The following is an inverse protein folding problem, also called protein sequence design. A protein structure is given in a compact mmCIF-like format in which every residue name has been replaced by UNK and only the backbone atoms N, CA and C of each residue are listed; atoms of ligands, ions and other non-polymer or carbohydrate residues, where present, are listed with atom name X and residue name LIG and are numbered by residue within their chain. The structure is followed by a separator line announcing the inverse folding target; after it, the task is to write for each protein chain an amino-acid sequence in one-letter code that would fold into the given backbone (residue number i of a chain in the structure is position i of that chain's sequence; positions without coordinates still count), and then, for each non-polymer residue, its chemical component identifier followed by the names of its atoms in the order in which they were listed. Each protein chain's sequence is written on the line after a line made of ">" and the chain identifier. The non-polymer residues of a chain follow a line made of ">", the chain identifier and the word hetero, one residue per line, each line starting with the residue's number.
data_IF_489013085152
#
_entry.id   IF_489013085152
#
_cell.length_a   1.000
_cell.length_b   1.000
_cell.length_c   1.000
_cell.angle_alpha   90.00
_cell.angle_beta   90.00
_cell.angle_gamma   90.00
#
_symmetry.space_group_name_H-M   'P 1'
#
loop_
_entity.id
_entity.type
_entity.pdbx_description
1 polymer ?
#
# COMPACT_ATOMS: atom_id res chain seq x y z
N UNK A 1 19.16 12.43 28.70
CA UNK A 1 20.89 11.59 28.70
C UNK A 1 20.64 10.92 27.44
N UNK A 2 22.11 10.89 26.91
CA UNK A 2 22.13 10.23 25.14
C UNK A 2 21.97 8.42 24.99
N UNK A 3 22.35 8.37 26.57
CA UNK A 3 22.23 6.90 26.94
C UNK A 3 20.97 6.49 26.89
N UNK A 4 19.54 6.99 26.82
CA UNK A 4 18.28 6.97 27.07
C UNK A 4 17.49 7.41 25.32
N UNK A 5 18.29 7.40 24.62
CA UNK A 5 17.59 7.26 22.87
C UNK A 5 17.67 5.78 22.53
N UNK A 6 16.72 5.88 21.98
CA UNK A 6 15.63 4.81 21.28
C UNK A 6 15.80 4.80 19.42
N UNK A 7 15.93 3.21 18.94
CA UNK A 7 15.58 3.49 17.78
C UNK A 7 14.73 4.15 17.12
N UNK A 8 14.13 4.52 16.26
CA UNK A 8 13.09 5.62 15.33
C UNK A 8 12.13 4.26 15.16
N UNK A 9 12.54 2.32 15.15
CA UNK A 9 11.76 1.49 14.89
C UNK A 9 10.93 1.56 16.34
N UNK A 10 11.27 1.56 17.40
CA UNK A 10 11.50 1.38 18.85
C UNK A 10 10.03 2.52 19.23
N UNK A 11 10.74 3.45 19.05
CA UNK A 11 9.58 4.69 18.88
C UNK A 11 8.19 4.42 18.28
N UNK A 12 8.14 4.32 16.64
CA UNK A 12 7.37 4.17 16.08
C UNK A 12 6.21 2.57 16.27
N UNK A 13 6.81 1.82 17.03
CA UNK A 13 6.85 0.51 17.20
C UNK A 13 5.45 0.74 19.08
N UNK A 14 6.05 1.56 19.72
CA UNK A 14 5.57 2.09 20.97
C UNK A 14 3.98 3.10 20.66
N UNK A 15 4.21 4.08 19.80
CA UNK A 15 3.32 4.93 19.19
C UNK A 15 2.35 4.54 18.49
N UNK A 16 2.18 3.43 17.29
CA UNK A 16 1.75 2.95 16.88
C UNK A 16 0.59 1.98 17.72
N UNK A 17 0.88 1.42 18.30
CA UNK A 17 0.25 0.32 19.56
C UNK A 17 -0.46 -0.84 18.79
N UNK A 18 0.53 -1.35 17.42
CA UNK A 18 -0.94 -2.36 16.21
C UNK A 18 -0.59 -3.75 16.65
N UNK A 19 -0.01 -4.58 17.76
CA UNK A 19 0.32 -5.79 18.39
C UNK A 19 -0.89 -5.59 19.37
N UNK A 20 -0.79 -4.60 20.19
CA UNK A 20 -1.84 -4.65 21.20
C UNK A 20 -3.18 -5.22 21.48
N UNK A 21 -3.21 -6.34 22.38
CA UNK A 21 -4.71 -6.91 22.92
C UNK A 21 -6.12 -5.90 21.91
N UNK A 22 -6.34 -4.99 22.36
CA UNK A 22 -7.34 -3.89 21.49
C UNK A 22 -7.60 -4.24 20.10
N UNK A 23 -6.69 -4.74 19.31
CA UNK A 23 -6.25 -4.68 17.96
C UNK A 23 -6.46 -6.31 17.54
N UNK A 24 -6.65 -7.30 18.28
CA UNK A 24 -7.04 -8.58 18.30
C UNK A 24 -8.55 -8.69 17.86
N UNK A 25 -9.36 -8.16 19.05
CA UNK A 25 -10.76 -8.26 19.17
C UNK A 25 -11.61 -7.41 18.65
N UNK A 26 -11.11 -6.19 17.72
CA UNK A 26 -11.84 -5.07 16.83
C UNK A 26 -12.23 -4.33 17.56
N UNK A 27 -11.50 -4.02 19.24
CA UNK A 27 -11.89 -2.67 20.40
C UNK A 27 -11.55 -1.61 19.94
N UNK A 28 -10.53 -1.01 18.95
CA UNK A 28 -10.47 0.22 18.59
C UNK A 28 -10.90 0.68 17.52
N UNK A 29 -11.61 1.75 17.66
CA UNK A 29 -11.90 2.62 16.55
C UNK A 29 -11.03 3.34 15.41
N UNK A 30 -11.41 2.83 13.97
CA UNK A 30 -10.45 2.98 13.04
C UNK A 30 -10.49 4.63 12.53
N UNK A 31 -11.50 5.60 13.10
CA UNK A 31 -11.56 6.59 12.68
C UNK A 31 -10.21 7.92 12.27
N UNK A 32 -9.16 7.80 13.58
CA UNK A 32 -8.42 8.48 13.52
C UNK A 32 -7.16 7.12 13.49
N UNK A 33 -6.89 6.60 13.03
CA UNK A 33 -5.54 5.67 12.80
C UNK A 33 -4.08 6.17 12.84
N UNK A 34 -3.08 6.46 13.50
CA UNK A 34 -1.95 7.03 13.70
C UNK A 34 -1.25 6.09 12.44
N UNK A 35 -0.32 6.95 11.70
CA UNK A 35 0.15 6.60 10.23
C UNK A 35 1.71 6.38 10.83
N UNK A 36 2.47 5.56 10.76
CA UNK A 36 4.03 5.95 10.41
C UNK A 36 4.42 6.46 9.32
N UNK A 37 5.76 7.68 9.85
CA UNK A 37 6.17 8.54 8.94
C UNK A 37 7.31 8.05 8.98
N UNK A 38 8.22 7.70 7.71
CA UNK A 38 10.14 8.28 7.71
C UNK A 38 10.57 9.46 7.80
N UNK A 39 11.14 9.89 8.63
CA UNK A 39 11.81 11.07 9.26
C UNK A 39 13.20 11.14 8.53
N UNK A 40 13.40 10.00 7.85
CA UNK A 40 14.81 10.10 7.46
C UNK A 40 14.54 10.46 5.72
N UNK A 41 13.68 10.47 5.50
CA UNK A 41 12.94 10.71 3.74
C UNK A 41 13.71 12.51 3.55
N UNK A 42 14.22 12.25 2.56
CA UNK A 42 14.47 13.87 2.24
C UNK A 42 15.61 14.44 3.01
N UNK A 43 16.21 13.64 3.90
CA UNK A 43 17.74 14.31 4.66
C UNK A 43 18.82 14.35 3.87
N UNK A 44 19.71 15.40 3.63
CA UNK A 44 21.05 14.72 2.85
C UNK A 44 21.75 14.39 4.13
N UNK A 45 22.73 13.89 3.64
CA UNK A 45 24.64 13.28 5.23
C UNK A 45 25.18 15.07 4.54
N UNK A 46 25.51 15.41 5.91
CA UNK A 46 26.44 16.79 5.99
C UNK A 46 25.44 17.93 6.06
N UNK A 47 24.01 17.85 5.58
CA UNK A 47 23.76 18.94 6.14
C UNK A 47 22.79 18.94 7.44
N UNK A 48 22.59 20.23 8.09
CA UNK A 48 22.41 20.53 9.32
C UNK A 48 22.20 21.71 9.87
N UNK A 49 21.74 22.26 10.78
CA UNK A 49 21.18 23.54 11.01
C UNK A 49 22.36 24.15 11.08
N UNK A 50 23.66 24.15 10.87
CA UNK A 50 24.53 25.26 11.15
C UNK A 50 25.24 25.53 9.67
N UNK A 51 24.52 25.09 8.72
CA UNK A 51 25.34 24.94 7.78
C UNK A 51 26.42 24.90 7.11
N UNK A 52 27.15 23.89 7.10
CA UNK A 52 28.19 23.86 7.07
C UNK A 52 28.40 23.08 5.63
N UNK A 53 29.32 23.46 5.31
CA UNK A 53 30.07 23.21 3.66
C UNK A 53 30.55 22.22 4.04
N UNK A 54 30.72 20.71 3.76
CA UNK A 54 32.12 19.71 4.57
C UNK A 54 32.19 19.20 3.00
N UNK A 55 33.57 19.73 2.54
CA UNK A 55 34.18 18.82 1.79
C UNK A 55 33.79 17.57 1.18
N UNK A 56 33.04 16.72 0.34
CA UNK A 56 33.88 15.45 -0.24
C UNK A 56 31.59 14.87 1.01
N UNK A 57 31.14 15.89 1.12
CA UNK A 57 30.06 14.93 1.76
C UNK A 57 29.00 15.40 0.97
N UNK A 58 28.83 17.03 1.77
CA UNK A 58 27.65 17.82 1.17
C UNK A 58 28.13 19.05 0.07
N UNK A 59 29.68 18.87 -0.12
CA UNK A 59 29.75 20.08 -1.16
C UNK A 59 31.02 19.75 -2.07
N UNK A 60 31.03 20.00 -3.12
CA UNK A 60 32.23 19.33 -3.39
C UNK A 60 33.72 19.24 -3.44
N UNK A 61 34.90 18.45 -3.34
CA UNK A 61 36.26 18.52 -2.77
C UNK A 61 36.94 19.59 -3.65
N UNK A 62 37.24 19.59 -4.83
CA UNK A 62 37.97 20.46 -5.71
C UNK A 62 36.66 21.74 -6.31
N UNK A 63 37.05 22.72 -6.48
CA UNK A 63 36.48 23.99 -7.12
C UNK A 63 37.02 24.55 -7.93
N UNK A 64 37.30 24.67 -9.12
CA UNK A 64 38.42 25.73 -9.68
C UNK A 64 39.87 25.47 -9.86
N UNK A 65 39.76 24.16 -9.55
CA UNK A 65 41.56 23.55 -9.22
C UNK A 65 41.75 23.27 -7.90
N UNK A 66 41.36 24.04 -7.26
CA UNK A 66 41.67 23.86 -5.74
C UNK A 66 40.35 23.47 -4.97
N UNK A 67 41.11 22.75 -4.01
CA UNK A 67 40.90 21.69 -2.95
C UNK A 67 39.86 22.94 -1.90
N UNK A 68 38.35 22.51 -2.02
CA UNK A 68 37.92 23.51 -0.83
C UNK A 68 37.75 23.41 0.63
N UNK A 69 38.15 24.36 1.28
CA UNK A 69 38.37 24.01 2.74
C UNK A 69 36.57 23.94 3.28
N UNK A 70 36.63 23.58 4.64
CA UNK A 70 35.51 23.74 5.09
C UNK A 70 34.56 24.89 5.41
N UNK A 71 33.23 25.21 4.63
CA UNK A 71 33.08 27.10 5.19
C UNK A 71 31.27 26.81 5.60
N UNK A 72 30.93 27.97 5.94
CA UNK A 72 29.85 27.87 6.71
C UNK A 72 28.46 28.93 5.55
N UNK A 73 27.29 28.64 5.06
CA UNK A 73 26.91 29.18 4.01
C UNK A 73 25.74 30.48 5.21
N UNK A 74 25.76 31.18 4.37
CA UNK A 74 25.05 32.66 4.52
C UNK A 74 23.75 32.39 5.18
N UNK A 75 23.27 33.06 6.40
CA UNK A 75 21.96 33.23 6.85
C UNK A 75 20.79 32.89 5.67
N UNK A 76 20.84 34.32 5.13
CA UNK A 76 19.78 33.90 3.77
C UNK A 76 19.99 32.63 3.34
N UNK A 77 20.70 32.15 3.06
CA UNK A 77 20.76 31.08 2.00
C UNK A 77 20.45 30.04 2.75
N UNK A 78 20.86 30.09 3.97
CA UNK A 78 20.35 28.67 4.92
C UNK A 78 18.45 28.69 4.88
N UNK A 79 18.11 30.06 5.26
CA UNK A 79 16.83 30.04 5.08
C UNK A 79 16.11 29.47 4.17
N UNK A 80 16.71 29.76 2.90
CA UNK A 80 16.13 29.63 1.56
C UNK A 80 16.13 28.41 1.72
N UNK A 81 17.18 27.54 2.05
CA UNK A 81 16.80 26.12 1.71
C UNK A 81 16.19 25.39 3.01
N UNK A 82 16.23 25.95 3.80
CA UNK A 82 14.55 25.83 5.20
C UNK A 82 13.79 25.72 4.88
N UNK A 83 13.33 26.98 3.99
CA UNK A 83 11.48 27.05 3.25
C UNK A 83 11.44 25.68 2.30
N UNK A 84 12.98 25.41 1.52
CA UNK A 84 12.39 24.71 0.05
C UNK A 84 12.40 23.46 0.94
N UNK A 85 13.09 22.68 2.06
CA UNK A 85 13.16 21.52 2.31
C UNK A 85 11.47 21.26 3.42
N UNK A 86 10.91 22.86 3.79
CA UNK A 86 9.72 22.55 4.31
C UNK A 86 8.82 22.60 3.45
N UNK A 87 8.79 23.28 1.73
CA UNK A 87 7.74 22.78 0.77
C UNK A 87 8.21 21.96 -0.01
N UNK A 88 9.15 21.23 -0.38
CA UNK A 88 9.53 19.73 -0.98
C UNK A 88 8.49 18.88 0.26
N UNK A 89 8.45 19.10 1.77
CA UNK A 89 8.21 17.79 2.07
C UNK A 89 5.92 18.55 2.42
N UNK A 90 5.65 19.48 2.40
CA UNK A 90 4.17 20.10 1.90
C UNK A 90 3.61 19.42 1.02
N UNK A 91 4.07 19.40 -0.20
CA UNK A 91 4.01 18.74 -1.52
C UNK A 91 3.59 17.86 -1.76
N UNK A 92 5.45 16.71 -0.91
CA UNK A 92 4.98 15.13 -0.45
C UNK A 92 3.35 15.02 0.02
N UNK A 93 3.37 15.02 1.37
CA UNK A 93 2.25 14.98 1.92
C UNK A 93 1.04 15.63 1.49
N UNK A 94 0.85 16.37 0.83
CA UNK A 94 -0.25 16.74 -0.07
C UNK A 94 -0.59 15.68 -1.19
N UNK A 95 0.22 15.48 -1.90
CA UNK A 95 0.52 13.79 -2.71
C UNK A 95 0.14 12.53 -2.15
N UNK A 96 0.48 12.42 -1.20
CA UNK A 96 0.20 11.35 -0.19
C UNK A 96 -1.41 10.91 0.26
N UNK A 97 -1.72 12.52 0.88
CA UNK A 97 -3.30 12.57 1.22
C UNK A 97 -4.27 12.91 0.01
N UNK A 98 -3.81 13.12 -0.93
CA UNK A 98 -4.65 12.85 -2.56
C UNK A 98 -5.44 11.15 -3.15
N UNK A 99 -6.69 11.27 -2.32
CA UNK A 99 -7.25 10.00 -2.90
C UNK A 99 -7.22 9.87 -4.59
N UNK A 100 -6.93 9.08 -5.13
CA UNK A 100 -7.17 8.28 -6.53
C UNK A 100 -8.24 7.90 -6.87
N UNK A 101 -8.99 8.56 -7.79
CA UNK A 101 -10.49 8.13 -8.04
C UNK A 101 -10.72 6.89 -8.44
N UNK A 102 -11.18 5.58 -8.51
CA UNK A 102 -10.88 3.96 -8.80
C UNK A 102 -12.61 4.26 -9.38
N UNK A 103 -12.39 3.39 -10.41
CA UNK A 103 -13.71 3.19 -10.65
C UNK A 103 -14.67 2.30 -9.83
N UNK A 104 -16.10 2.59 -9.75
CA UNK A 104 -16.59 1.77 -8.84
C UNK A 104 -17.35 0.95 -9.30
N UNK A 105 -17.99 0.13 -8.23
CA UNK A 105 -18.69 -1.01 -8.95
C UNK A 105 -20.38 -0.49 -9.19
N UNK A 106 -21.27 -1.90 -8.68
CA UNK A 106 -22.78 -1.42 -8.35
C UNK A 106 -23.13 -0.03 -7.30
N UNK A 107 -22.37 -0.07 -6.68
CA UNK A 107 -22.72 1.47 -5.41
C UNK A 107 -20.89 1.55 -4.77
N UNK A 108 -20.78 2.67 -4.45
CA UNK A 108 -19.56 3.16 -4.00
C UNK A 108 -18.87 2.52 -2.75
N UNK A 109 -19.69 2.20 -2.07
CA UNK A 109 -18.81 1.64 -0.54
C UNK A 109 -19.00 -0.42 -1.08
N UNK A 110 -19.36 -0.78 -1.88
CA UNK A 110 -19.93 -2.40 -1.94
C UNK A 110 -18.71 -2.74 -2.78
N UNK A 111 -18.36 -3.86 -2.68
CA UNK A 111 -17.64 -4.76 -3.67
C UNK A 111 -17.98 -5.12 -4.72
N UNK A 112 -19.40 -5.30 -4.66
CA UNK A 112 -20.05 -5.90 -6.35
C UNK A 112 -20.02 -5.29 -7.62
N UNK A 113 -19.22 -5.80 -8.63
CA UNK A 113 -19.31 -5.11 -9.75
C UNK A 113 -17.43 -4.53 -10.32
N UNK A 114 -16.95 -4.24 -8.84
CA UNK A 114 -15.77 -3.87 -8.91
C UNK A 114 -14.46 -4.92 -9.54
N UNK A 115 -14.44 -4.07 -11.18
CA UNK A 115 -13.05 -5.00 -11.85
C UNK A 115 -11.99 -5.00 -10.89
N UNK A 116 -11.57 -6.69 -10.93
CA UNK A 116 -10.02 -6.88 -10.48
C UNK A 116 -9.17 -6.84 -11.58
N UNK A 117 -7.58 -7.13 -10.95
CA UNK A 117 -6.50 -7.31 -12.22
C UNK A 117 -6.52 -8.67 -12.51
N UNK A 118 -6.47 -9.06 -13.81
CA UNK A 118 -6.55 -10.04 -14.81
C UNK A 118 -5.69 -11.77 -13.49
N UNK A 119 -5.96 -12.82 -13.71
CA UNK A 119 -5.79 -13.68 -13.04
C UNK A 119 -4.48 -13.66 -12.88
N UNK A 120 -3.46 -14.62 -11.51
CA UNK A 120 -1.88 -14.44 -11.75
C UNK A 120 -1.56 -15.70 -13.02
N UNK A 121 -0.47 -15.30 -13.09
CA UNK A 121 0.07 -16.26 -14.56
C UNK A 121 0.34 -17.39 -13.83
N UNK A 122 0.63 -18.56 -14.32
CA UNK A 122 0.70 -19.67 -13.75
C UNK A 122 2.32 -20.23 -13.67
N UNK A 123 2.64 -20.99 -13.05
CA UNK A 123 3.96 -21.46 -12.61
C UNK A 123 4.44 -21.98 -14.10
N UNK A 124 4.15 -22.64 -15.14
CA UNK A 124 4.29 -22.60 -16.47
C UNK A 124 4.01 -21.83 -17.44
N UNK A 125 4.22 -20.23 -17.36
CA UNK A 125 4.32 -19.23 -18.47
C UNK A 125 3.20 -19.10 -18.57
N UNK A 126 1.75 -19.64 -18.14
CA UNK A 126 0.53 -19.51 -18.59
C UNK A 126 -0.05 -17.98 -18.16
N UNK A 127 -0.34 -17.23 -19.28
CA UNK A 127 -0.86 -15.88 -18.97
C UNK A 127 -2.68 -15.55 -19.34
N UNK A 128 -3.06 -15.02 -18.65
CA UNK A 128 -4.62 -14.94 -18.20
C UNK A 128 -4.97 -13.43 -18.86
N UNK A 129 -4.40 -12.64 -19.83
CA UNK A 129 -4.53 -11.10 -19.99
C UNK A 129 -6.37 -10.84 -20.26
N UNK A 130 -6.10 -11.85 -21.03
CA UNK A 130 -7.37 -11.96 -21.77
C UNK A 130 -8.74 -12.13 -20.97
N UNK A 131 -8.31 -12.45 -19.58
CA UNK A 131 -9.56 -12.76 -18.88
C UNK A 131 -9.67 -11.35 -17.58
N UNK A 132 -11.00 -11.13 -18.11
CA UNK A 132 -11.67 -10.24 -17.37
C UNK A 132 -11.97 -10.26 -15.87
N UNK A 133 -11.75 -9.93 -14.87
CA UNK A 133 -12.21 -10.15 -12.96
C UNK A 133 -13.18 -9.58 -12.61
N UNK A 134 -14.36 -9.74 -12.23
CA UNK A 134 -15.15 -8.96 -11.23
C UNK A 134 -15.47 -10.00 -10.02
N UNK A 135 -15.96 -9.02 -9.26
CA UNK A 135 -16.06 -9.41 -8.04
C UNK A 135 -17.91 -9.46 -7.68
N UNK A 136 -18.75 -10.38 -7.14
CA UNK A 136 -20.12 -10.92 -6.79
C UNK A 136 -20.06 -10.24 -5.78
N UNK A 137 -19.46 -11.05 -4.47
CA UNK A 137 -20.01 -10.66 -3.18
C UNK A 137 -18.68 -10.51 -2.71
N UNK A 138 -18.26 -10.26 -1.72
CA UNK A 138 -17.62 -10.07 -0.31
C UNK A 138 -18.27 -10.16 1.04
N UNK A 139 -18.37 -11.25 1.37
CA UNK A 139 -18.97 -11.26 2.71
C UNK A 139 -17.78 -11.76 4.21
N UNK A 140 -18.56 -10.68 5.04
CA UNK A 140 -17.52 -11.14 6.33
C UNK A 140 -18.08 -12.22 7.25
N UNK A 141 -17.24 -13.34 7.04
CA UNK A 141 -18.13 -14.69 8.25
C UNK A 141 -17.06 -14.77 9.46
N UNK A 142 -17.71 -15.55 10.78
CA UNK A 142 -17.29 -15.87 11.09
C UNK A 142 -17.59 -16.60 12.15
N UNK A 143 -16.65 -17.63 12.84
CA UNK A 143 -16.30 -18.62 13.54
C UNK A 143 -16.10 -18.77 14.90
N UNK A 144 -16.76 -19.51 16.25
CA UNK A 144 -16.35 -19.69 17.12
C UNK A 144 -15.26 -20.33 17.70
N UNK A 145 -14.42 -19.80 18.00
CA UNK A 145 -13.07 -20.69 18.54
C UNK A 145 -12.86 -20.63 20.03
N UNK A 146 -12.35 -22.26 20.29
CA UNK A 146 -11.93 -22.27 21.99
C UNK A 146 -11.43 -20.89 22.60
N UNK A 147 -10.00 -20.60 22.05
CA UNK A 147 -9.15 -19.42 22.56
C UNK A 147 -9.29 -18.62 22.17
N UNK A 148 -9.65 -18.34 20.94
CA UNK A 148 -10.00 -16.78 20.20
C UNK A 148 -11.08 -16.49 20.52
N UNK A 149 -12.44 -17.18 20.44
CA UNK A 149 -14.03 -17.01 20.54
C UNK A 149 -13.73 -16.02 19.40
N UNK A 150 -14.71 -15.48 18.60
CA UNK A 150 -15.09 -14.44 17.47
C UNK A 150 -14.40 -14.50 16.49
N UNK A 151 -13.71 -15.77 15.57
CA UNK A 151 -12.69 -15.46 14.66
C UNK A 151 -13.57 -15.27 13.22
N UNK A 152 -13.14 -13.86 12.72
CA UNK A 152 -13.49 -13.33 11.03
C UNK A 152 -12.57 -13.55 10.51
N UNK A 153 -12.93 -14.02 9.06
CA UNK A 153 -12.65 -14.57 8.05
C UNK A 153 -13.90 -14.07 6.97
N UNK A 154 -12.93 -13.83 5.52
CA UNK A 154 -13.53 -13.03 4.31
C UNK A 154 -13.87 -14.31 3.45
N UNK A 155 -15.33 -14.46 3.10
CA UNK A 155 -15.46 -14.96 2.01
C UNK A 155 -15.63 -13.48 0.61
N UNK A 156 -14.95 -14.13 -0.62
CA UNK A 156 -15.34 -13.69 -1.25
C UNK A 156 -15.57 -14.60 -2.95
N UNK A 157 -16.82 -14.18 -4.04
CA UNK A 157 -17.25 -14.68 -4.72
C UNK A 157 -16.65 -13.73 -5.61
N UNK A 158 -16.32 -14.67 -6.86
CA UNK A 158 -15.46 -13.75 -7.99
C UNK A 158 -16.03 -14.64 -9.45
N UNK A 159 -16.03 -13.59 -10.43
CA UNK A 159 -16.43 -14.23 -11.61
C UNK A 159 -15.13 -13.67 -12.08
N UNK A 160 -15.10 -14.40 -13.71
CA UNK A 160 -13.50 -14.06 -14.84
C UNK A 160 -14.60 -14.91 -15.92
N UNK A 161 -13.85 -14.08 -17.12
CA UNK A 161 -14.61 -14.51 -18.74
C UNK A 161 -13.74 -13.64 -19.58
N UNK A 162 -13.30 -14.35 -20.69
CA UNK A 162 -12.65 -13.76 -21.71
C UNK A 162 -13.76 -13.07 -22.60
N UNK A 163 -15.28 -12.65 -22.51
CA UNK A 163 -15.96 -12.41 -23.38
C UNK A 163 -16.45 -13.03 -24.63
N UNK A 164 -15.73 -14.26 -24.71
CA UNK A 164 -15.96 -15.37 -25.94
C UNK A 164 -16.42 -16.78 -25.67
N UNK A 165 -17.59 -16.57 -24.74
CA UNK A 165 -18.09 -18.12 -24.51
C UNK A 165 -17.30 -18.54 -22.89
N UNK A 166 -15.80 -18.39 -22.88
CA UNK A 166 -15.46 -19.04 -21.68
C UNK A 166 -15.54 -17.99 -20.47
N UNK A 167 -16.56 -18.67 -19.65
CA UNK A 167 -16.53 -17.85 -17.92
C UNK A 167 -16.06 -18.81 -16.79
N UNK A 168 -15.97 -18.29 -15.85
CA UNK A 168 -15.88 -19.45 -14.75
C UNK A 168 -16.59 -18.39 -13.04
N UNK A 169 -16.94 -18.93 -12.21
CA UNK A 169 -16.70 -18.35 -11.07
C UNK A 169 -16.34 -18.90 -9.80
N UNK A 170 -15.81 -18.88 -8.39
CA UNK A 170 -15.17 -19.51 -7.28
C UNK A 170 -15.37 -18.82 -6.54
N UNK A 171 -15.42 -19.23 -5.25
CA UNK A 171 -15.25 -18.83 -3.84
C UNK A 171 -13.61 -19.21 -3.19
N UNK A 172 -13.35 -17.56 -2.29
CA UNK A 172 -12.42 -17.72 -2.29
C UNK A 172 -12.65 -17.38 -0.41
N UNK A 173 -11.75 -18.10 0.49
CA UNK A 173 -11.40 -17.53 1.95
C UNK A 173 -10.36 -17.44 2.74
N UNK A 174 -10.56 -16.18 3.35
CA UNK A 174 -9.13 -16.04 3.85
C UNK A 174 -9.29 -14.97 5.23
N UNK A 175 -8.04 -14.67 6.13
CA UNK A 175 -8.43 -13.71 6.99
C UNK A 175 -8.45 -12.81 6.46
N UNK A 176 -7.63 -12.24 5.35
CA UNK A 176 -7.34 -10.57 4.79
C UNK A 176 -8.19 -10.87 3.54
N UNK A 177 -8.73 -9.68 3.26
CA UNK A 177 -9.57 -9.21 1.75
C UNK A 177 -8.87 -9.88 0.53
N UNK A 178 -7.61 -9.24 0.38
CA UNK A 178 -6.88 -9.18 -0.70
C UNK A 178 -6.65 -10.85 -0.93
N UNK A 179 -5.97 -11.77 0.35
CA UNK A 179 -6.03 -13.01 -0.08
C UNK A 179 -7.27 -13.71 -0.29
N UNK A 180 -8.25 -13.43 0.06
CA UNK A 180 -9.53 -13.93 -0.67
C UNK A 180 -9.87 -13.73 -2.01
N UNK A 181 -9.54 -12.63 -2.16
CA UNK A 181 -10.32 -12.13 -3.73
C UNK A 181 -9.32 -12.42 -4.88
N UNK A 182 -7.75 -12.94 -4.46
CA UNK A 182 -6.55 -13.42 -5.00
C UNK A 182 -6.63 -15.35 -5.24
N UNK A 183 -7.13 -15.98 -3.96
CA UNK A 183 -7.52 -17.06 -4.27
C UNK A 183 -9.04 -17.21 -5.09
N UNK A 184 -10.06 -16.59 -5.15
CA UNK A 184 -10.83 -16.64 -6.00
C UNK A 184 -10.94 -16.66 -7.41
N UNK A 185 -10.13 -15.45 -7.33
CA UNK A 185 -10.07 -15.47 -8.92
C UNK A 185 -9.34 -16.67 -9.42
N UNK A 186 -7.96 -17.00 -8.80
CA UNK A 186 -6.81 -18.27 -9.67
C UNK A 186 -7.59 -19.79 -9.46
N UNK A 187 -9.01 -19.23 -8.70
CA UNK A 187 -9.21 -21.08 -8.43
C UNK A 187 -10.38 -20.51 -9.95
N UNK A 188 -11.48 -19.43 -10.06
CA UNK A 188 -12.17 -19.80 -10.99
C UNK A 188 -11.75 -20.00 -12.65
N UNK A 189 -10.12 -19.36 -12.76
CA UNK A 189 -9.73 -19.94 -14.06
C UNK A 189 -9.84 -21.43 -14.40
N UNK A 190 -9.77 -22.07 -12.89
CA UNK A 190 -9.67 -23.29 -13.46
C UNK A 190 -11.12 -24.50 -13.44
N UNK A 191 -11.85 -23.62 -13.32
CA UNK A 191 -12.98 -24.07 -13.22
C UNK A 191 -13.86 -22.89 -14.46
N UNK A 192 -13.36 -23.10 -15.16
CA UNK A 192 -13.84 -22.41 -16.44
C UNK A 192 -15.49 -23.06 -17.05
N UNK A 193 -15.94 -23.11 -17.64
CA UNK A 193 -17.49 -23.27 -18.70
C UNK A 193 -17.05 -22.59 -19.67
N UNK A 194 -17.59 -23.37 -20.64
CA UNK A 194 -18.10 -22.95 -22.15
C UNK A 194 -19.61 -22.66 -22.13
N UNK A 195 -19.69 -21.69 -22.47
CA UNK A 195 -21.10 -21.17 -22.84
C UNK A 195 -21.11 -21.11 -23.95
N UNK A 196 -22.11 -21.77 -25.12
CA UNK A 196 -22.51 -21.61 -26.18
C UNK A 196 -23.77 -20.58 -26.36
N UNK A 197 -23.57 -19.72 -27.29
CA UNK A 197 -24.18 -18.43 -27.55
C UNK A 197 -24.66 -18.48 -29.13
N UNK A 198 -26.08 -18.51 -29.11
CA UNK A 198 -26.83 -18.39 -30.90
C UNK A 198 -25.99 -16.96 -31.47
N UNK A 199 -25.40 -17.02 -32.69
CA UNK A 199 -24.68 -15.93 -33.26
C UNK A 199 -24.11 -14.86 -32.05
N UNK A 200 -23.47 -15.31 -31.35
CA UNK A 200 -22.42 -14.82 -30.29
C UNK A 200 -23.26 -13.61 -29.69
N UNK A 201 -24.27 -13.38 -29.03
CA UNK A 201 -24.86 -12.50 -28.88
C UNK A 201 -26.20 -12.77 -27.87
N UNK A 202 -26.87 -14.04 -28.16
CA UNK A 202 -28.04 -14.11 -26.73
C UNK A 202 -27.49 -15.80 -26.44
#
# INVERSE_FOLDING_TARGET
>A
SFFISVTADELWKGALAETGAGVKKGRGKRRKKKLRKNLNRGQEIGEGRSGLLWPGLNAPVIQSGRVQAVTQRKKEERERIQSEIVQQRDTWEKKRKTKIKREGGWSGSCWGGVLLDPPDPGPNGETYEDFETRVIEVKNVFCMKAKEGRKKSIRALVAVGNGKGAAGFAMGKAGDRMNALRKAKNKAIRCLHFIERYQNHT
#
